data_IF_938036359879
#
_entry.id   IF_938036359879
#
_cell.length_a   1.000
_cell.length_b   1.000
_cell.length_c   1.000
_cell.angle_alpha   90.00
_cell.angle_beta   90.00
_cell.angle_gamma   90.00
#
_symmetry.space_group_name_H-M   'P 1'
#
loop_
_entity.id
_entity.type
_entity.pdbx_description
1 polymer ?
#
# COMPACT_ATOMS: atom_id res chain seq x y z
N UNK A 1 -5.85 35.00 -29.90
CA UNK A 1 -5.72 35.30 -28.58
C UNK A 1 -5.56 33.53 -27.74
N UNK A 2 -4.17 33.85 -27.32
CA UNK A 2 -4.21 32.69 -26.87
C UNK A 2 -4.17 32.51 -25.08
N UNK A 3 -5.36 32.14 -24.74
CA UNK A 3 -5.35 31.75 -22.88
C UNK A 3 -4.71 30.64 -22.45
N UNK A 4 -3.17 31.09 -21.85
CA UNK A 4 -2.80 30.49 -20.93
C UNK A 4 -3.70 28.97 -20.44
N UNK A 5 -2.90 27.99 -20.96
CA UNK A 5 -3.10 26.90 -20.51
C UNK A 5 -1.67 26.40 -19.32
N UNK A 6 -2.41 27.01 -18.24
CA UNK A 6 -1.49 26.85 -16.81
C UNK A 6 -1.16 26.04 -16.48
N UNK A 7 0.47 25.42 -16.77
CA UNK A 7 0.95 24.29 -15.58
C UNK A 7 0.28 23.52 -14.70
N UNK A 8 -0.36 22.53 -14.75
CA UNK A 8 -0.31 21.36 -14.45
C UNK A 8 1.47 20.36 -14.68
N UNK A 9 2.58 21.33 -14.82
CA UNK A 9 3.86 20.35 -14.33
C UNK A 9 4.05 20.84 -13.14
N UNK A 10 3.70 19.97 -12.79
CA UNK A 10 3.92 19.74 -11.28
C UNK A 10 5.02 18.67 -11.37
N UNK A 11 5.94 18.93 -10.98
CA UNK A 11 7.23 18.73 -10.09
C UNK A 11 8.12 17.04 -10.91
N UNK A 12 9.28 16.99 -10.66
CA UNK A 12 9.83 15.47 -11.59
C UNK A 12 9.90 14.76 -10.69
N UNK A 13 9.20 14.64 -9.85
CA UNK A 13 8.45 13.32 -8.86
C UNK A 13 7.28 12.47 -9.80
N UNK A 14 6.62 12.87 -10.75
CA UNK A 14 5.81 12.27 -11.46
C UNK A 14 6.34 11.26 -12.59
N UNK A 15 5.72 9.95 -11.80
CA UNK A 15 6.55 8.78 -12.70
C UNK A 15 5.85 8.86 -14.28
N UNK A 16 7.55 8.68 -14.93
CA UNK A 16 6.77 8.52 -16.49
C UNK A 16 5.72 7.46 -16.83
N UNK A 17 6.00 6.48 -16.08
CA UNK A 17 5.09 5.09 -16.46
C UNK A 17 3.58 5.64 -16.05
N UNK A 18 3.67 6.39 -15.35
CA UNK A 18 2.11 6.74 -15.06
C UNK A 18 0.94 7.68 -15.80
N UNK A 19 1.76 8.23 -16.93
CA UNK A 19 1.54 9.79 -17.85
C UNK A 19 -0.25 8.76 -17.96
N UNK A 20 -0.38 8.27 -18.55
CA UNK A 20 -1.52 7.49 -18.94
C UNK A 20 -2.41 6.78 -18.19
N UNK A 21 -2.32 6.73 -16.71
CA UNK A 21 -3.51 6.00 -15.60
C UNK A 21 -4.83 7.18 -15.81
N UNK A 22 -5.50 6.71 -15.84
CA UNK A 22 -7.31 7.68 -15.61
C UNK A 22 -6.87 7.47 -14.54
N UNK A 23 -7.38 9.32 -13.59
CA UNK A 23 -7.88 9.79 -12.77
C UNK A 23 -8.59 8.94 -11.46
N UNK A 24 -7.91 8.73 -10.49
CA UNK A 24 -8.61 7.98 -9.10
C UNK A 24 -10.02 8.33 -8.89
N UNK A 25 -11.18 7.78 -9.20
CA UNK A 25 -12.50 7.75 -9.09
C UNK A 25 -12.70 7.77 -7.65
N UNK A 26 -11.89 7.42 -6.70
CA UNK A 26 -12.37 7.62 -5.70
C UNK A 26 -12.23 8.90 -5.27
N UNK A 27 -12.74 9.44 -3.76
CA UNK A 27 -12.89 10.90 -3.44
C UNK A 27 -11.55 10.69 -2.60
N UNK A 28 -10.85 11.84 -2.57
CA UNK A 28 -9.95 12.39 -1.98
C UNK A 28 -9.54 11.75 -0.60
N UNK A 29 -10.72 12.00 0.56
CA UNK A 29 -10.67 11.90 2.02
C UNK A 29 -11.35 10.02 1.85
N UNK A 30 -11.31 9.26 1.01
CA UNK A 30 -11.55 7.89 1.39
C UNK A 30 -10.25 7.14 1.05
N UNK A 31 -9.14 8.29 0.25
CA UNK A 31 -7.74 7.64 0.29
C UNK A 31 -6.85 8.12 1.82
N UNK A 32 -7.15 9.09 1.85
CA UNK A 32 -6.85 9.43 3.58
C UNK A 32 -7.46 7.95 4.52
N UNK A 33 -8.80 7.54 4.99
CA UNK A 33 -8.98 7.02 5.59
C UNK A 33 -8.42 5.28 5.31
N UNK A 34 -8.33 4.91 3.85
CA UNK A 34 -7.37 4.12 3.32
C UNK A 34 -6.16 3.94 4.64
N UNK A 35 -5.34 5.05 4.13
CA UNK A 35 -3.98 5.38 4.65
C UNK A 35 -3.51 4.95 6.00
N UNK A 36 -4.74 5.62 7.20
CA UNK A 36 -5.07 5.18 8.13
C UNK A 36 -5.05 4.28 8.69
N UNK A 37 -6.14 3.31 7.75
CA UNK A 37 -6.12 1.91 7.88
C UNK A 37 -5.02 1.16 7.89
N UNK A 38 -4.36 1.51 6.75
CA UNK A 38 -3.04 0.80 6.67
C UNK A 38 -2.01 1.22 8.25
N UNK A 39 -1.87 2.20 8.66
CA UNK A 39 -1.09 3.02 10.00
C UNK A 39 -1.48 1.91 10.75
N UNK A 40 -2.76 2.19 11.28
CA UNK A 40 -3.56 0.84 12.15
C UNK A 40 -3.31 -0.25 11.99
N UNK A 41 -3.02 -0.99 10.79
CA UNK A 41 -2.73 -2.67 10.79
C UNK A 41 -1.58 -2.63 10.99
N UNK A 42 -0.44 -1.81 10.76
CA UNK A 42 1.11 -1.99 11.03
C UNK A 42 1.68 -1.87 12.49
N UNK A 43 0.48 -1.02 13.18
CA UNK A 43 1.06 -0.33 14.85
C UNK A 43 0.60 -1.56 15.21
N UNK A 44 -0.87 -2.38 14.66
CA UNK A 44 -1.04 -3.53 15.58
C UNK A 44 -0.13 -4.65 15.02
N UNK A 45 -0.08 -5.01 13.90
CA UNK A 45 1.25 -5.91 13.61
C UNK A 45 2.75 -5.16 14.64
N UNK A 46 3.09 -4.63 14.75
CA UNK A 46 4.12 -3.88 15.85
C UNK A 46 3.60 -4.45 17.32
N UNK A 47 2.63 -4.03 17.71
CA UNK A 47 2.27 -4.30 19.06
C UNK A 47 2.30 -5.84 19.01
N UNK A 48 1.70 -7.24 18.30
CA UNK A 48 1.60 -8.05 18.52
C UNK A 48 3.44 -8.86 18.37
N UNK A 49 4.11 -7.88 17.73
CA UNK A 49 5.81 -8.50 17.92
C UNK A 49 6.43 -7.85 19.31
N UNK A 50 5.92 -6.98 19.65
CA UNK A 50 6.48 -6.44 20.71
C UNK A 50 5.75 -7.24 22.08
N UNK A 51 4.65 -8.21 21.83
CA UNK A 51 3.68 -8.62 22.87
C UNK A 51 4.45 -10.14 22.64
N UNK A 52 5.24 -10.59 22.42
CA UNK A 52 6.31 -12.12 21.86
C UNK A 52 4.84 -12.32 20.64
N UNK A 53 4.09 -12.55 20.25
CA UNK A 53 3.02 -13.24 19.78
C UNK A 53 3.11 -12.99 18.09
N UNK A 54 4.10 -13.81 17.71
CA UNK A 54 5.38 -13.43 16.82
C UNK A 54 4.39 -13.83 15.19
N UNK A 55 3.62 -15.30 15.69
CA UNK A 55 2.55 -15.88 14.76
C UNK A 55 1.63 -14.77 14.36
N UNK A 56 0.63 -13.76 15.29
CA UNK A 56 -0.41 -12.61 15.22
C UNK A 56 0.71 -11.73 14.43
N UNK A 57 1.51 -11.08 14.80
CA UNK A 57 2.29 -10.21 13.93
C UNK A 57 2.40 -10.18 12.64
N UNK A 58 3.19 -11.44 12.26
CA UNK A 58 3.56 -11.80 10.74
C UNK A 58 1.89 -12.19 9.94
N UNK A 59 1.31 -12.88 10.78
CA UNK A 59 -0.57 -12.30 9.97
C UNK A 59 -1.13 -11.33 9.85
N UNK A 60 -1.17 -10.59 10.27
CA UNK A 60 -1.19 -8.69 10.65
C UNK A 60 -0.25 -8.33 9.97
N UNK A 61 1.08 -8.02 9.80
CA UNK A 61 1.57 -7.99 8.78
C UNK A 61 1.56 -7.76 7.48
N UNK A 62 0.99 -9.33 6.91
CA UNK A 62 0.11 -10.14 5.75
C UNK A 62 -0.58 -9.25 5.79
N UNK A 63 -1.62 -8.94 6.36
CA UNK A 63 -3.18 -8.40 6.28
C UNK A 63 -2.83 -6.88 5.35
N UNK A 64 -1.96 -6.34 6.58
CA UNK A 64 -1.51 -4.73 6.45
C UNK A 64 -0.91 -4.78 4.74
N UNK A 65 -0.03 -5.48 4.38
CA UNK A 65 0.52 -5.98 2.95
C UNK A 65 -0.78 -6.30 2.39
N UNK A 66 -1.56 -7.23 2.62
CA UNK A 66 -2.48 -7.08 1.30
C UNK A 66 -3.48 -5.93 1.23
N UNK A 67 -3.81 -5.54 2.50
CA UNK A 67 -4.23 -4.00 2.16
C UNK A 67 -3.62 -3.02 1.60
N UNK A 68 -2.38 -2.38 1.71
CA UNK A 68 -1.53 -1.90 0.87
C UNK A 68 -1.30 -2.15 -0.43
N UNK A 69 -1.67 -3.66 -1.04
CA UNK A 69 -1.76 -3.58 -2.43
C UNK A 69 -2.91 -3.20 -2.87
N UNK A 70 -3.89 -3.42 -2.22
CA UNK A 70 -5.52 -2.99 -2.36
C UNK A 70 -5.45 -0.96 -2.34
N UNK A 71 -4.66 -0.73 -1.76
CA UNK A 71 -4.96 0.59 -1.62
C UNK A 71 -3.97 1.00 -3.10
N UNK A 72 -3.35 0.58 -3.27
CA UNK A 72 -1.97 1.16 -4.47
C UNK A 72 -3.01 0.99 -5.48
N UNK A 73 -3.94 -0.47 -6.06
CA UNK A 73 -4.84 -0.59 -7.20
C UNK A 73 -5.72 0.12 -7.25
N UNK A 74 -6.17 0.88 -6.22
CA UNK A 74 -7.43 1.89 -6.13
C UNK A 74 -7.20 3.44 -5.68
N UNK A 75 -6.43 4.12 -5.38
CA UNK A 75 -5.56 4.88 -4.75
C UNK A 75 -5.19 5.88 -6.02
N UNK A 76 -4.91 7.10 -6.24
CA UNK A 76 -4.00 7.68 -7.23
C UNK A 76 -2.20 7.72 -6.77
N UNK A 77 -1.84 7.66 -7.87
CA UNK A 77 -0.51 7.89 -7.87
C UNK A 77 0.10 9.11 -7.68
N UNK A 78 -0.65 10.17 -7.90
CA UNK A 78 -0.71 11.66 -7.29
C UNK A 78 -0.31 11.58 -5.98
N UNK A 79 -0.80 11.03 -5.12
CA UNK A 79 -0.71 11.10 -3.81
C UNK A 79 0.38 10.03 -3.33
N UNK A 80 0.53 8.82 -3.57
CA UNK A 80 1.44 7.84 -3.75
C UNK A 80 2.69 7.44 -4.31
N UNK A 81 2.81 8.47 -4.92
CA UNK A 81 4.17 8.62 -6.06
C UNK A 81 5.46 8.03 -5.63
N UNK A 82 5.45 8.83 -4.03
CA UNK A 82 6.96 8.40 -3.14
C UNK A 82 7.36 7.20 -3.48
N UNK A 83 6.51 6.12 -3.89
CA UNK A 83 6.74 4.69 -4.05
C UNK A 83 7.09 4.49 -5.40
N UNK A 84 7.00 5.37 -6.67
CA UNK A 84 6.77 5.07 -7.94
C UNK A 84 8.62 4.72 -8.32
N UNK A 85 9.29 3.95 -8.18
CA UNK A 85 10.28 3.71 -8.72
C UNK A 85 10.30 3.02 -10.66
N UNK A 86 9.33 1.74 -10.21
CA UNK A 86 8.81 1.14 -11.49
C UNK A 86 7.39 1.09 -12.25
N UNK A 87 6.65 0.77 -11.47
CA UNK A 87 5.28 0.93 -11.57
C UNK A 87 4.14 0.55 -10.61
N UNK A 88 3.04 0.87 -10.77
CA UNK A 88 1.86 0.70 -9.63
C UNK A 88 1.39 -0.35 -9.63
N UNK A 89 1.48 -1.26 -11.00
CA UNK A 89 1.31 -2.77 -11.26
C UNK A 89 2.15 -3.71 -10.06
N UNK A 90 3.58 -3.09 -10.52
CA UNK A 90 4.94 -4.11 -9.70
C UNK A 90 4.63 -3.96 -8.31
N UNK A 91 4.36 -2.53 -7.41
CA UNK A 91 4.83 -2.55 -6.36
C UNK A 91 3.25 -3.14 -5.50
N UNK A 92 2.02 -3.12 -6.01
CA UNK A 92 1.14 -4.30 -5.75
C UNK A 92 0.96 -5.56 -5.97
N UNK A 93 1.62 -5.75 -7.02
CA UNK A 93 1.96 -7.31 -7.21
C UNK A 93 3.47 -7.86 -5.99
N UNK A 94 3.98 -7.05 -5.49
CA UNK A 94 5.31 -7.18 -4.77
C UNK A 94 4.38 -7.47 -3.56
N UNK A 95 3.27 -6.49 -3.15
CA UNK A 95 3.10 -6.40 -1.50
C UNK A 95 1.71 -7.56 -1.72
N UNK A 96 1.60 -7.90 -2.56
CA UNK A 96 0.72 -8.85 -2.40
C UNK A 96 1.18 -10.62 -2.21
N UNK A 97 2.01 -10.69 -2.59
CA UNK A 97 3.23 -11.43 -2.53
C UNK A 97 3.93 -11.74 -1.75
N UNK A 98 4.41 -10.62 -1.09
CA UNK A 98 5.08 -10.30 0.28
C UNK A 98 3.50 -10.71 1.62
N UNK A 99 2.62 -10.77 1.18
CA UNK A 99 1.55 -10.47 2.38
C UNK A 99 1.22 -11.72 2.28
N UNK A 100 0.62 -12.65 1.05
CA UNK A 100 0.47 -14.32 1.05
C UNK A 100 1.31 -15.01 1.51
N UNK A 101 3.10 -14.11 1.13
CA UNK A 101 3.75 -15.44 1.96
C UNK A 101 3.99 -14.92 3.29
N UNK A 102 3.70 -14.13 3.61
CA UNK A 102 3.96 -13.52 5.46
C UNK A 102 2.87 -14.01 6.22
N UNK A 103 1.34 -14.55 5.40
CA UNK A 103 0.67 -14.93 5.88
C UNK A 103 0.57 -16.65 5.72
N UNK A 104 1.26 -17.49 4.91
CA UNK A 104 1.37 -18.75 4.25
C UNK A 104 2.29 -19.13 5.36
N UNK A 105 3.18 -18.61 5.59
CA UNK A 105 4.38 -18.64 6.45
C UNK A 105 4.17 -18.72 7.79
N UNK A 106 3.23 -17.44 8.59
CA UNK A 106 2.10 -17.71 9.63
C UNK A 106 1.45 -19.08 9.89
N UNK A 107 0.73 -19.44 8.96
CA UNK A 107 0.01 -20.37 8.93
C UNK A 107 0.67 -21.70 8.81
N UNK A 108 1.52 -21.92 8.09
CA UNK A 108 2.58 -23.42 8.16
C UNK A 108 2.99 -23.27 9.19
N UNK A 109 3.24 -22.32 10.45
CA UNK A 109 3.88 -22.51 11.68
C UNK A 109 3.23 -23.18 12.64
N UNK A 110 3.13 -24.98 12.69
CA UNK A 110 2.36 -25.07 13.93
C UNK A 110 2.03 -24.29 15.02
N UNK A 111 0.94 -24.16 15.88
CA UNK A 111 0.85 -23.76 17.29
C UNK A 111 1.34 -25.05 18.20
N UNK A 112 2.78 -25.51 18.28
CA UNK A 112 3.38 -26.22 19.43
C UNK A 112 3.56 -25.02 20.84
N UNK A 113 2.18 -25.45 21.49
CA UNK A 113 1.89 -24.69 22.74
C UNK A 113 1.70 -22.76 22.41
N UNK A 114 0.44 -22.78 22.14
CA UNK A 114 -0.24 -21.32 22.96
C UNK A 114 -1.14 -22.28 24.13
#
# INVERSE_FOLDING_TARGET
>A
MSTHRNKVDRSGLANPHDLNLAPSRIPGWLQWVGMAAFIVLLAAAAWFLVADHWRRSTFALGVAMLWLAALRLTCDSAKLGVFAVRSRRFDASFSAVAGAALMFLSASVDALGS
#
